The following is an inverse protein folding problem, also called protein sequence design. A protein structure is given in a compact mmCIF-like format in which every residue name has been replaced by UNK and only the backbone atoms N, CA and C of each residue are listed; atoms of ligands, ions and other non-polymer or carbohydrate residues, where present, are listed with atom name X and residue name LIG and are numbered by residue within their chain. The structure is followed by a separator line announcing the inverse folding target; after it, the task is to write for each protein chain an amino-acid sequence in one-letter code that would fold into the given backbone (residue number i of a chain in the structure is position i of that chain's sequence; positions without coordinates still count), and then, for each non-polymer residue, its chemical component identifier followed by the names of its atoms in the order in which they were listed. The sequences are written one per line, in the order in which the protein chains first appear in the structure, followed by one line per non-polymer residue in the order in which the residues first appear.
data_IF_869720940393
#
_entry.id   IF_869720940393
#
_cell.length_a   1.000
_cell.length_b   1.000
_cell.length_c   1.000
_cell.angle_alpha   90.00
_cell.angle_beta   90.00
_cell.angle_gamma   90.00
#
_symmetry.space_group_name_H-M   'P 1'
#
loop_
_entity.id
_entity.type
_entity.pdbx_description
1 polymer ?
#
# COMPACT_ATOMS: atom_id res chain seq x y z
N UNK A 1 15.44 -5.35 31.75
CA UNK A 1 14.33 -5.21 31.22
C UNK A 1 13.51 -3.90 30.61
N UNK A 2 13.29 -3.53 29.12
CA UNK A 2 12.78 -2.04 28.71
C UNK A 2 11.34 -1.66 28.52
N UNK A 3 10.79 -1.43 29.49
CA UNK A 3 9.61 -1.09 29.62
C UNK A 3 9.37 -0.43 28.61
N UNK A 4 8.60 -0.53 27.80
CA UNK A 4 7.70 0.04 26.20
C UNK A 4 6.86 0.50 26.99
N UNK A 5 6.84 1.68 27.18
CA UNK A 5 5.64 2.61 27.46
C UNK A 5 4.91 2.88 26.43
N UNK A 6 3.37 2.13 26.22
CA UNK A 6 2.90 1.81 25.23
C UNK A 6 2.11 3.44 25.20
N UNK A 7 2.12 4.47 24.09
CA UNK A 7 1.47 5.74 24.15
C UNK A 7 0.46 5.75 24.64
N UNK A 8 0.15 6.86 25.55
CA UNK A 8 -1.49 7.19 26.25
C UNK A 8 -2.07 7.46 24.72
N UNK A 9 -3.44 6.77 25.03
CA UNK A 9 -4.35 6.96 23.67
C UNK A 9 -4.14 8.17 23.01
N UNK A 10 -4.62 9.68 23.95
CA UNK A 10 -4.54 10.68 23.61
C UNK A 10 -3.47 11.34 22.86
N UNK A 11 -2.01 10.96 23.20
CA UNK A 11 -0.79 11.12 22.39
C UNK A 11 -0.77 10.35 21.21
N UNK A 12 -1.58 8.98 21.14
CA UNK A 12 -1.73 8.23 19.49
C UNK A 12 -2.27 9.14 18.83
N UNK A 13 -3.80 9.27 19.24
CA UNK A 13 -4.32 9.98 18.29
C UNK A 13 -4.13 11.30 17.61
N UNK A 14 -3.54 11.87 18.97
CA UNK A 14 -2.55 13.42 18.34
C UNK A 14 -1.83 12.73 17.18
N UNK A 15 -0.76 12.11 17.52
CA UNK A 15 0.31 11.51 16.61
C UNK A 15 -0.50 11.21 15.60
N UNK A 16 -1.88 10.34 14.84
CA UNK A 16 -2.20 9.81 13.74
C UNK A 16 -2.79 11.05 13.43
N UNK A 17 -3.36 11.87 13.81
CA UNK A 17 -3.59 13.43 12.98
C UNK A 17 -2.31 13.89 12.25
N UNK A 18 -1.48 14.36 13.29
CA UNK A 18 -0.20 14.90 12.22
C UNK A 18 0.70 13.94 10.97
N UNK A 19 0.50 12.91 11.13
CA UNK A 19 0.84 11.24 10.09
C UNK A 19 -0.68 11.63 9.05
N UNK A 20 -1.63 11.93 8.84
CA UNK A 20 -2.85 11.67 8.63
C UNK A 20 -2.60 13.28 7.62
N UNK A 21 -2.01 14.29 8.23
CA UNK A 21 -2.19 15.43 7.52
C UNK A 21 -0.86 15.78 6.55
N UNK A 22 0.43 14.94 6.97
CA UNK A 22 1.43 14.97 6.30
C UNK A 22 1.36 13.84 4.83
N UNK A 23 0.16 12.51 4.95
CA UNK A 23 0.20 12.61 3.96
C UNK A 23 -1.18 12.72 3.08
N UNK A 24 -1.79 13.48 3.34
CA UNK A 24 -2.80 14.93 2.42
C UNK A 24 -2.07 15.73 2.09
N UNK A 25 -0.99 16.38 2.63
CA UNK A 25 0.14 16.92 1.92
C UNK A 25 0.62 16.75 1.03
N UNK A 26 1.02 15.48 0.82
CA UNK A 26 1.80 14.63 -0.19
C UNK A 26 1.20 14.01 -0.87
N UNK A 27 -0.14 13.57 -0.87
CA UNK A 27 -1.38 13.64 -1.93
C UNK A 27 -1.55 14.75 -2.62
N UNK A 28 -1.47 15.67 -2.27
CA UNK A 28 -1.72 17.01 -3.08
C UNK A 28 -0.44 17.68 -3.63
N UNK A 29 0.83 17.22 -3.13
CA UNK A 29 1.80 17.71 -4.15
C UNK A 29 2.39 16.59 -5.17
N UNK A 30 1.49 15.46 -5.30
CA UNK A 30 1.92 14.43 -6.22
C UNK A 30 3.29 13.69 -5.92
N UNK A 31 3.50 14.22 -5.38
CA UNK A 31 4.82 13.17 -5.06
C UNK A 31 4.99 11.98 -4.65
N UNK A 32 5.17 10.59 -5.16
CA UNK A 32 5.14 9.32 -5.15
C UNK A 32 6.03 9.06 -3.70
N UNK A 33 7.16 9.18 -3.86
CA UNK A 33 8.40 9.06 -2.54
C UNK A 33 7.34 9.69 -1.42
N UNK A 34 6.89 11.20 -1.38
CA UNK A 34 6.47 12.02 -0.18
C UNK A 34 5.33 10.66 0.46
N UNK A 35 4.32 10.07 -0.72
CA UNK A 35 3.10 9.70 -0.22
C UNK A 35 3.49 8.05 0.38
N UNK A 36 4.63 7.48 -0.45
CA UNK A 36 5.27 6.53 0.27
C UNK A 36 5.51 6.43 1.38
N UNK A 37 6.56 7.40 2.22
CA UNK A 37 6.93 7.69 2.80
C UNK A 37 5.81 8.04 4.50
N UNK A 38 5.28 8.77 3.69
CA UNK A 38 3.72 9.12 4.55
C UNK A 38 2.96 8.11 5.35
N UNK A 39 2.83 7.20 3.80
CA UNK A 39 2.07 5.94 4.13
C UNK A 39 2.52 5.28 4.67
N UNK A 40 4.06 4.52 4.81
CA UNK A 40 4.72 3.53 5.55
C UNK A 40 5.11 4.38 7.34
N UNK A 41 5.44 5.60 7.40
CA UNK A 41 4.94 6.28 8.64
C UNK A 41 3.44 6.17 9.52
N UNK A 42 1.96 6.25 8.55
CA UNK A 42 1.15 6.07 9.47
C UNK A 42 0.79 4.01 9.47
N UNK A 43 1.47 3.73 8.84
CA UNK A 43 1.45 2.22 8.86
C UNK A 43 2.43 1.96 10.38
N UNK A 44 3.46 2.20 10.70
CA UNK A 44 4.22 2.35 11.52
C UNK A 44 3.63 2.54 12.97
N UNK A 45 2.82 3.43 13.08
CA UNK A 45 2.09 4.69 13.99
C UNK A 45 0.49 3.41 14.35
N UNK A 46 0.25 2.65 13.27
CA UNK A 46 -1.17 2.11 13.19
C UNK A 46 -0.23 0.79 14.17
N UNK A 47 0.98 0.22 13.78
CA UNK A 47 1.48 -0.82 14.71
C UNK A 47 1.70 -0.54 16.04
N UNK A 48 1.68 0.86 16.02
CA UNK A 48 2.32 1.09 17.85
C UNK A 48 0.30 1.68 18.34
N UNK A 49 -0.60 0.71 17.88
CA UNK A 49 -1.78 1.12 18.45
C UNK A 49 -2.12 0.85 19.83
N UNK A 50 -2.76 1.44 21.03
CA UNK A 50 -2.71 1.44 22.31
C UNK A 50 -3.96 0.18 22.70
N UNK A 51 -3.87 -0.68 23.63
CA UNK A 51 -4.61 -1.70 23.53
C UNK A 51 -5.85 -1.84 23.67
N UNK A 52 -7.01 -2.53 23.52
CA UNK A 52 -8.18 -1.77 23.22
C UNK A 52 -8.66 -1.77 24.92
N UNK A 53 -7.93 -2.21 25.58
CA UNK A 53 -8.64 -1.75 27.34
C UNK A 53 -8.39 -0.42 27.97
N UNK A 54 -7.00 0.04 27.21
CA UNK A 54 -6.31 1.30 27.70
C UNK A 54 -7.57 2.74 26.61
N UNK A 55 -8.66 2.10 26.17
CA UNK A 55 -9.34 2.96 25.39
C UNK A 55 -10.82 2.95 26.51
N UNK A 56 -10.79 1.93 27.18
CA UNK A 56 -12.00 2.08 27.92
C UNK A 56 -11.86 3.53 29.11
N UNK A 57 -13.08 4.48 29.32
CA UNK A 57 -12.72 5.72 29.73
C UNK A 57 -12.59 6.84 29.10
N UNK A 58 -12.11 7.17 27.38
CA UNK A 58 -11.96 8.16 27.25
C UNK A 58 -12.87 8.83 27.05
N UNK A 59 -13.16 10.05 27.36
CA UNK A 59 -13.76 10.97 27.03
C UNK A 59 -14.78 11.25 25.34
N UNK A 60 -16.13 11.13 25.24
CA UNK A 60 -16.69 11.90 24.20
C UNK A 60 -16.19 12.43 23.21
N UNK A 61 -15.22 13.36 23.46
CA UNK A 61 -14.54 14.42 22.38
C UNK A 61 -13.25 13.71 21.99
N UNK A 62 -12.77 12.77 22.34
CA UNK A 62 -11.92 11.65 22.49
C UNK A 62 -12.34 10.60 21.49
N UNK A 63 -13.17 10.13 21.95
CA UNK A 63 -13.96 8.99 20.73
C UNK A 63 -14.68 9.58 19.07
N UNK A 64 -14.79 10.77 19.79
CA UNK A 64 -15.53 11.69 18.54
C UNK A 64 -13.87 11.91 17.40
N UNK A 65 -12.83 12.52 17.86
CA UNK A 65 -11.32 12.45 17.29
C UNK A 65 -11.18 11.28 16.69
N UNK A 66 -10.85 9.90 17.78
CA UNK A 66 -10.99 9.25 16.83
C UNK A 66 -11.83 8.44 15.69
N UNK A 67 -13.09 8.95 15.58
CA UNK A 67 -13.92 9.07 14.64
C UNK A 67 -13.86 9.84 13.28
N UNK A 68 -13.06 10.30 13.71
CA UNK A 68 -13.23 11.69 12.57
C UNK A 68 -11.61 11.08 11.60
N UNK A 69 -10.76 10.72 12.49
CA UNK A 69 -9.35 10.27 12.07
C UNK A 69 -9.50 9.21 11.48
N UNK A 70 -10.14 8.31 11.73
CA UNK A 70 -10.78 7.18 11.11
C UNK A 70 -11.48 7.40 9.55
N UNK A 71 -12.36 8.20 9.58
CA UNK A 71 -13.19 8.37 8.42
C UNK A 71 -11.88 9.02 7.28
N UNK A 72 -10.90 10.04 7.67
CA UNK A 72 -10.05 10.93 7.38
C UNK A 72 -9.38 9.85 6.09
N UNK A 73 -8.31 8.67 7.54
CA UNK A 73 -7.85 7.79 6.61
C UNK A 73 -8.21 6.67 5.53
N UNK A 74 -9.66 6.44 5.76
CA UNK A 74 -10.23 5.93 5.03
C UNK A 74 -10.26 6.58 3.48
N UNK A 75 -10.71 8.12 3.33
CA UNK A 75 -10.83 8.45 2.02
C UNK A 75 -9.27 8.76 1.66
N UNK A 76 -8.44 9.02 2.54
CA UNK A 76 -7.18 8.90 1.77
C UNK A 76 -6.24 7.93 1.12
N UNK A 77 -6.40 7.20 2.14
CA UNK A 77 -6.51 5.29 1.38
C UNK A 77 -7.20 4.92 0.11
N UNK A 78 -8.29 5.45 0.00
CA UNK A 78 -8.99 5.41 -1.08
C UNK A 78 -8.68 5.92 -2.17
N UNK A 79 -7.91 7.75 -2.40
CA UNK A 79 -7.25 8.48 -2.95
C UNK A 79 -6.08 8.27 -3.51
N UNK A 80 -5.37 7.36 -2.66
CA UNK A 80 -3.91 7.17 -2.70
C UNK A 80 -4.31 5.66 -3.65
N UNK A 81 -5.22 5.26 -4.05
CA UNK A 81 -5.27 3.70 -4.18
C UNK A 81 -6.02 3.80 -5.54
N UNK A 82 -6.76 5.23 -5.66
CA UNK A 82 -7.42 5.63 -7.11
C UNK A 82 -5.64 5.98 -7.98
N UNK A 83 -5.07 6.86 -7.52
CA UNK A 83 -3.68 7.45 -7.93
C UNK A 83 -2.97 6.19 -8.23
N UNK A 84 -2.74 5.77 -7.57
CA UNK A 84 -2.00 3.92 -8.10
C UNK A 84 -2.53 3.73 -9.28
N UNK A 85 -3.54 3.08 -9.60
CA UNK A 85 -4.36 2.95 -10.63
C UNK A 85 -4.20 3.61 -11.82
N UNK A 86 -4.42 4.91 -11.39
CA UNK A 86 -4.20 5.66 -12.39
C UNK A 86 -2.71 5.65 -13.17
N UNK A 87 -1.52 5.66 -12.22
CA UNK A 87 -0.32 5.32 -12.78
C UNK A 87 0.03 3.86 -12.84
N UNK A 88 -0.40 3.13 -12.83
CA UNK A 88 -0.33 1.77 -13.84
C UNK A 88 -0.84 1.64 -14.83
N UNK A 89 -2.35 2.38 -15.13
CA UNK A 89 -2.66 2.48 -16.55
C UNK A 89 -1.79 3.29 -17.46
N UNK A 90 -1.18 4.48 -16.58
CA UNK A 90 -0.26 5.31 -17.41
C UNK A 90 0.65 4.78 -17.54
N UNK A 91 1.72 3.90 -17.15
CA UNK A 91 2.33 2.75 -17.23
C UNK A 91 2.76 2.04 -18.96
N UNK A 92 1.74 1.86 -18.43
CA UNK A 92 0.61 0.59 -19.34
C UNK A 92 0.34 0.79 -20.94
N UNK A 93 0.32 2.35 -20.96
CA UNK A 93 0.10 3.34 -21.83
C UNK A 93 1.49 3.14 -22.37
N UNK A 94 1.83 4.07 -21.68
CA UNK A 94 3.34 4.84 -22.06
C UNK A 94 4.66 3.78 -22.34
N UNK A 95 4.50 2.44 -21.72
CA UNK A 95 5.45 1.22 -21.87
C UNK A 95 4.95 0.05 -22.45
N UNK A 96 4.17 0.22 -23.38
CA UNK A 96 3.89 -0.74 -23.99
C UNK A 96 4.25 -2.69 -24.30
N UNK A 97 5.58 -2.15 -24.61
CA UNK A 97 6.52 -2.68 -24.90
C UNK A 97 7.29 -3.74 -23.83
N UNK A 98 7.33 -2.99 -22.55
CA UNK A 98 7.42 -3.84 -21.36
C UNK A 98 6.71 -5.21 -20.65
N UNK A 99 5.58 -5.07 -21.29
CA UNK A 99 4.50 -6.20 -20.84
C UNK A 99 4.11 -7.40 -21.42
N UNK A 100 4.95 -6.96 -22.76
CA UNK A 100 5.02 -8.57 -23.62
C UNK A 100 6.64 -9.35 -23.33
N UNK A 101 7.65 -9.07 -22.93
CA UNK A 101 8.78 -10.35 -22.75
C UNK A 101 8.62 -10.76 -21.03
N UNK A 102 7.86 -12.11 -21.39
CA UNK A 102 8.50 -13.69 -20.22
C UNK A 102 10.23 -13.47 -20.14
N UNK A 103 10.64 -12.47 -19.36
CA UNK A 103 12.52 -12.62 -19.04
C UNK A 103 12.68 -13.98 -18.64
N UNK A 104 11.97 -14.84 -18.17
CA UNK A 104 11.53 -16.47 -17.65
C UNK A 104 10.78 -17.50 -19.01
N UNK A 105 11.26 -17.07 -20.64
CA UNK A 105 11.26 -18.54 -20.95
C UNK A 105 12.40 -19.17 -20.94
N UNK A 106 12.60 -20.58 -20.44
CA UNK A 106 13.43 -21.43 -20.56
C UNK A 106 13.70 -21.87 -21.70
N UNK A 107 14.47 -21.23 -22.38
CA UNK A 107 15.77 -21.14 -23.51
C UNK A 107 15.78 -22.91 -23.99
N UNK A 108 14.68 -23.28 -24.63
CA UNK A 108 14.40 -24.88 -25.28
C UNK A 108 15.60 -24.55 -26.02
N UNK A 109 16.35 -25.29 -26.65
CA UNK A 109 17.65 -25.39 -27.64
C UNK A 109 16.94 -25.72 -29.32
N UNK A 110 17.32 -24.77 -29.99
CA UNK A 110 16.57 -25.10 -31.26
C UNK A 110 18.08 -26.50 -31.88
N UNK A 111 17.10 -27.78 -32.08
CA UNK A 111 17.92 -28.66 -33.01
C UNK A 111 16.36 -29.25 -33.91
N UNK A 112 16.06 -29.17 -35.10
CA UNK A 112 17.28 -29.66 -36.01
C UNK A 112 16.58 -30.65 -36.70
N UNK A 113 15.37 -30.53 -37.98
CA UNK A 113 15.54 -31.33 -38.73
C UNK A 113 14.92 -32.57 -38.73
N UNK A 114 14.33 -33.53 -39.21
CA UNK A 114 13.86 -34.34 -40.27
C UNK A 114 12.24 -34.60 -40.74
N UNK A 115 11.98 -34.17 -41.86
CA UNK A 115 10.69 -35.00 -42.29
C UNK A 115 10.78 -36.21 -43.00
N UNK A 116 9.20 -36.30 -42.53
CA UNK A 116 8.40 -37.81 -43.01
C UNK A 116 8.17 -38.80 -42.37
N UNK A 117 6.96 -39.42 -42.79
CA UNK A 117 6.97 -40.95 -42.62
C UNK A 117 5.30 -41.29 -41.51
N UNK A 118 4.32 -41.00 -41.79
CA UNK A 118 3.35 -41.86 -42.32
C UNK A 118 2.90 -43.19 -41.64
N UNK A 119 1.69 -43.38 -41.18
CA UNK A 119 0.53 -44.58 -41.23
C UNK A 119 0.48 -45.11 -39.86
N UNK A 120 -0.88 -45.66 -39.63
CA UNK A 120 -1.70 -46.57 -38.60
C UNK A 120 -0.98 -48.19 -39.02
N UNK A 121 -0.93 -48.76 -37.40
CA UNK A 121 -1.90 -50.04 -37.17
C UNK A 121 -0.92 -50.45 -35.80
N UNK A 122 -1.94 -50.56 -35.35
CA UNK A 122 -1.68 -51.83 -33.92
C UNK A 122 -2.79 -52.03 -33.01
#
# INVERSE_FOLDING_TARGET
MVSTHKPAPKAWLDALGLRLDDLERALLSSDPAAVESASHAVQLLMGQAPAPRMWNGLAAQEVGTLQRQARRFAGLRQAALRLCAQSERATRVLLPETASSPTYAPRQPRGGSLPGRSYLSA
#
